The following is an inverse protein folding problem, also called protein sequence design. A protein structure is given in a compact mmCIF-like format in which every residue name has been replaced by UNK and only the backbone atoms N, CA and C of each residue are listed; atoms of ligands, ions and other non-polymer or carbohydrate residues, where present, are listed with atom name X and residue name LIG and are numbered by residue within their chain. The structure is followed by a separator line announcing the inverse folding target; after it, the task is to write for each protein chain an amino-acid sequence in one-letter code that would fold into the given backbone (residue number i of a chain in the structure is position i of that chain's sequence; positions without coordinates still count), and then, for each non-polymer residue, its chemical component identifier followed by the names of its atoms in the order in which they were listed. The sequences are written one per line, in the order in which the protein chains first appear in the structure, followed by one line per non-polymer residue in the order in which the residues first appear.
data_IF_405913080400
#
_entry.id   IF_405913080400
#
_cell.length_a   1.000
_cell.length_b   1.000
_cell.length_c   1.000
_cell.angle_alpha   90.00
_cell.angle_beta   90.00
_cell.angle_gamma   90.00
#
_symmetry.space_group_name_H-M   'P 1'
#
loop_
_entity.id
_entity.type
_entity.pdbx_description
1 polymer ?
#
# COMPACT_ATOMS: atom_id res chain seq x y z
N UNK A 1 -0.65 17.52 12.67
CA UNK A 1 0.01 16.52 12.44
C UNK A 1 1.88 16.87 13.17
N UNK A 2 1.10 17.03 14.30
CA UNK A 2 2.63 17.13 15.36
C UNK A 2 3.65 16.20 15.58
N UNK A 3 3.68 14.82 15.10
CA UNK A 3 4.44 13.83 15.51
C UNK A 3 4.88 14.09 14.15
N UNK A 4 4.95 14.26 12.99
CA UNK A 4 5.99 14.01 11.96
C UNK A 4 7.25 14.83 11.94
N UNK A 5 8.28 14.68 11.74
CA UNK A 5 9.57 15.44 11.41
C UNK A 5 9.03 16.35 10.29
N UNK A 6 9.56 17.76 10.51
CA UNK A 6 9.35 18.23 9.20
C UNK A 6 10.19 18.11 7.81
N UNK A 7 11.13 17.36 8.31
CA UNK A 7 12.18 16.60 6.82
C UNK A 7 10.93 15.47 6.55
N UNK A 8 10.54 15.19 7.17
CA UNK A 8 9.48 13.79 6.68
C UNK A 8 8.45 14.60 5.89
N UNK A 9 8.06 15.02 6.43
CA UNK A 9 6.66 16.05 5.44
C UNK A 9 7.09 16.52 4.11
N UNK A 10 8.03 16.87 3.81
CA UNK A 10 8.51 17.38 2.45
C UNK A 10 8.89 15.67 1.31
N UNK A 11 8.33 14.36 2.09
CA UNK A 11 8.75 13.49 1.15
C UNK A 11 7.28 12.63 1.44
N UNK A 12 6.17 13.60 2.28
CA UNK A 12 5.22 12.60 2.11
C UNK A 12 3.91 13.31 1.25
N UNK A 13 3.56 12.16 0.41
CA UNK A 13 2.53 12.44 -0.63
C UNK A 13 1.64 11.61 -0.84
N UNK A 14 0.47 12.30 -1.65
CA UNK A 14 -1.00 11.59 -1.26
C UNK A 14 -1.33 11.56 -2.59
N UNK A 15 -1.90 10.15 -2.59
CA UNK A 15 -2.96 9.74 -3.70
C UNK A 15 -4.27 9.64 -3.36
N UNK A 16 -5.01 10.40 -3.97
CA UNK A 16 -6.69 10.55 -4.22
C UNK A 16 -7.60 9.59 -4.65
N UNK A 17 -7.34 9.21 -6.07
CA UNK A 17 -7.93 8.28 -7.09
C UNK A 17 -7.81 7.04 -7.22
N UNK A 18 -7.59 6.33 -6.19
CA UNK A 18 -7.08 4.86 -6.25
C UNK A 18 -9.02 4.75 -5.88
N UNK A 19 -9.97 3.26 -6.60
CA UNK A 19 -10.94 3.37 -5.97
C UNK A 19 -10.88 1.92 -5.81
N UNK A 20 -10.02 0.91 -5.32
CA UNK A 20 -9.64 -0.36 -4.91
C UNK A 20 -8.11 -0.15 -4.12
N UNK A 21 -7.97 -1.73 -3.56
CA UNK A 21 -6.63 -1.40 -3.01
C UNK A 21 -5.64 -1.94 -4.44
N UNK A 22 -5.72 -2.41 -5.39
CA UNK A 22 -5.11 -3.06 -6.69
C UNK A 22 -4.58 -1.22 -6.76
N UNK A 23 -5.78 -0.23 -7.72
CA UNK A 23 -4.87 0.98 -7.75
C UNK A 23 -4.18 2.06 -6.95
N UNK A 24 -4.81 1.34 -5.85
CA UNK A 24 -3.90 2.24 -3.95
C UNK A 24 -2.27 2.02 -4.65
N UNK A 25 -2.13 0.51 -5.00
CA UNK A 25 -0.13 -0.04 -5.17
C UNK A 25 -0.47 1.20 -7.06
N UNK A 26 -0.64 0.23 -7.55
CA UNK A 26 0.05 1.03 -8.68
C UNK A 26 -0.28 2.65 -8.96
N UNK A 27 -1.05 3.59 -8.22
CA UNK A 27 -1.50 4.86 -8.63
C UNK A 27 -0.08 5.43 -7.85
N UNK A 28 -0.09 4.24 -6.91
CA UNK A 28 1.37 5.11 -5.76
C UNK A 28 2.48 5.50 -5.87
N UNK A 29 2.43 4.05 -7.42
CA UNK A 29 3.76 3.45 -8.11
C UNK A 29 4.01 4.73 -8.97
N UNK A 30 2.83 5.15 -9.80
CA UNK A 30 2.78 6.49 -10.99
C UNK A 30 3.10 7.68 -9.98
N UNK A 31 2.70 7.94 -9.42
CA UNK A 31 2.54 8.73 -8.11
C UNK A 31 4.32 9.54 -7.73
N UNK A 32 4.96 7.96 -7.21
CA UNK A 32 6.56 8.31 -6.63
C UNK A 32 6.90 8.84 -8.25
N UNK A 33 6.68 8.18 -9.41
CA UNK A 33 7.55 9.11 -10.43
C UNK A 33 6.83 10.02 -10.52
N UNK A 34 5.81 10.35 -10.80
CA UNK A 34 5.88 12.21 -11.02
C UNK A 34 6.45 13.16 -10.21
N UNK A 35 6.37 12.75 -8.54
CA UNK A 35 6.91 13.47 -7.92
C UNK A 35 8.80 13.10 -8.03
N UNK A 36 9.46 12.26 -8.08
CA UNK A 36 10.46 12.00 -7.92
C UNK A 36 11.69 11.87 -9.63
N UNK A 37 10.68 11.66 -10.42
CA UNK A 37 10.80 11.09 -11.77
C UNK A 37 11.78 9.87 -12.04
N UNK A 38 11.35 9.12 -11.06
CA UNK A 38 12.28 7.56 -10.86
C UNK A 38 11.14 6.71 -10.71
N UNK A 39 10.79 5.72 -11.00
CA UNK A 39 9.99 4.89 -10.20
C UNK A 39 10.48 4.03 -9.06
N UNK A 40 9.62 3.26 -7.89
CA UNK A 40 10.49 2.78 -6.62
C UNK A 40 11.01 1.58 -6.66
N UNK A 41 12.20 2.15 -6.44
CA UNK A 41 13.05 0.37 -6.41
C UNK A 41 12.70 -0.67 -5.59
N UNK A 42 11.82 0.20 -4.17
CA UNK A 42 11.36 -0.68 -3.30
C UNK A 42 9.93 -0.18 -2.58
N UNK A 43 9.14 -1.13 -2.19
CA UNK A 43 7.52 -0.81 -2.15
C UNK A 43 7.91 -1.59 -0.82
N UNK A 44 7.06 -0.45 0.24
CA UNK A 44 6.45 -1.14 1.47
C UNK A 44 5.01 -0.57 1.82
N UNK A 45 3.85 -1.96 2.12
CA UNK A 45 3.10 -1.63 1.96
C UNK A 45 2.64 -1.73 3.64
N UNK A 46 2.04 -1.00 4.17
CA UNK A 46 1.71 -0.85 5.71
C UNK A 46 0.07 -0.77 5.85
N UNK A 47 -0.47 -1.76 6.27
CA UNK A 47 -1.88 -2.46 5.91
C UNK A 47 -2.62 -3.12 7.18
N UNK A 48 -3.85 -4.07 6.48
CA UNK A 48 -4.42 -4.64 7.67
C UNK A 48 -3.84 -6.00 7.39
N UNK A 49 -3.43 -6.65 8.35
CA UNK A 49 -2.90 -8.01 7.55
C UNK A 49 -3.53 -9.15 6.73
N UNK A 50 -4.70 -9.06 6.45
CA UNK A 50 -6.13 -10.20 5.75
C UNK A 50 -5.83 -9.92 4.45
N UNK A 51 -4.97 -8.09 4.20
CA UNK A 51 -5.18 -7.95 2.83
C UNK A 51 -4.04 -8.53 2.46
N UNK A 52 -2.62 -8.59 3.18
CA UNK A 52 -1.46 -9.24 2.61
C UNK A 52 -1.66 -10.26 1.62
N UNK A 53 -2.17 -11.26 1.85
CA UNK A 53 -2.61 -12.47 0.42
C UNK A 53 -2.85 -11.55 -0.57
N UNK A 54 -3.61 -10.62 -0.31
CA UNK A 54 -4.47 -9.95 -2.10
C UNK A 54 -3.33 -9.40 -2.67
N UNK A 55 -2.29 -8.74 -2.20
CA UNK A 55 -1.17 -7.98 -2.75
C UNK A 55 -0.23 -8.35 -2.55
N UNK A 56 0.27 -9.75 -2.06
CA UNK A 56 1.13 -10.42 -2.67
C UNK A 56 0.75 -11.73 -3.51
N UNK A 57 -0.39 -11.88 -3.35
CA UNK A 57 -0.95 -12.98 -5.13
C UNK A 57 -1.36 -12.46 -6.25
N UNK A 58 -1.93 -11.41 -5.93
CA UNK A 58 -2.87 -11.09 -6.96
C UNK A 58 -2.08 -9.43 -7.77
N UNK A 59 -1.86 -8.24 -6.62
CA UNK A 59 -2.07 -7.34 -7.49
C UNK A 59 -0.37 -6.99 -7.77
N UNK A 60 0.36 -7.40 -7.08
CA UNK A 60 2.04 -7.69 -7.29
C UNK A 60 2.11 -8.32 -8.38
N UNK A 61 1.74 -9.21 -9.01
CA UNK A 61 1.66 -10.23 -10.58
C UNK A 61 0.84 -9.44 -11.70
N UNK A 62 -0.33 -9.02 -10.91
CA UNK A 62 -1.07 -8.41 -12.12
C UNK A 62 -0.31 -6.77 -12.46
N UNK A 63 0.78 -5.60 -12.10
CA UNK A 63 1.06 -4.97 -11.99
C UNK A 63 2.56 -5.31 -12.55
N UNK A 64 3.28 -6.79 -12.38
CA UNK A 64 4.35 -7.41 -13.12
C UNK A 64 5.39 -6.56 -11.97
N UNK A 65 5.19 -6.28 -10.79
CA UNK A 65 6.76 -5.89 -9.68
C UNK A 65 7.19 -6.50 -8.91
N UNK A 66 8.88 -7.02 -9.24
CA UNK A 66 9.32 -7.92 -8.87
C UNK A 66 9.63 -8.27 -7.35
N UNK A 67 8.74 -9.34 -6.83
CA UNK A 67 8.18 -9.73 -5.18
C UNK A 67 9.49 -9.35 -4.51
N UNK A 68 10.76 -9.48 -4.44
CA UNK A 68 12.08 -9.63 -3.79
C UNK A 68 12.01 -7.79 -3.49
N UNK A 69 11.42 -7.21 -4.15
CA UNK A 69 11.41 -5.43 -3.91
C UNK A 69 10.12 -4.92 -3.43
N UNK A 70 9.71 -5.80 -2.88
CA UNK A 70 8.23 -5.59 -2.36
C UNK A 70 8.05 -6.15 -0.56
N UNK A 71 7.14 -5.40 -0.09
CA UNK A 71 7.19 -5.75 1.35
C UNK A 71 5.96 -5.59 1.76
N UNK A 72 5.09 -6.26 2.58
CA UNK A 72 3.84 -5.78 2.97
C UNK A 72 3.94 -6.37 4.99
N UNK A 73 3.21 -4.80 5.34
CA UNK A 73 3.34 -5.29 7.24
C UNK A 73 1.96 -5.28 7.63
N UNK A 74 2.01 -6.10 7.53
CA UNK A 74 0.01 -6.41 8.33
C UNK A 74 0.06 -5.89 9.68
N UNK A 75 -0.86 -5.12 10.04
CA UNK A 75 -1.02 -4.79 11.16
C UNK A 75 -2.27 -5.77 11.73
N UNK A 76 -2.66 -6.58 12.79
CA UNK A 76 -2.82 -7.54 13.21
C UNK A 76 -4.25 -6.41 14.33
N UNK A 77 -5.40 -6.46 13.56
CA UNK A 77 -6.25 -5.82 14.84
C UNK A 77 -7.16 -6.56 15.22
N UNK A 78 -6.78 -6.66 17.13
CA UNK A 78 -7.66 -7.44 18.34
C UNK A 78 -9.42 -7.71 17.62
N UNK A 79 -9.16 -8.71 18.23
CA UNK A 79 -11.04 -8.81 18.27
C UNK A 79 -12.31 -8.49 17.04
N UNK A 80 -12.83 -7.78 17.92
CA UNK A 80 -14.03 -7.01 16.94
C UNK A 80 -13.99 -6.32 15.67
N UNK A 81 -12.97 -6.21 15.35
CA UNK A 81 -12.79 -6.00 13.98
C UNK A 81 -13.03 -6.87 12.74
N UNK A 82 -12.48 -8.10 13.44
CA UNK A 82 -12.32 -9.30 12.79
C UNK A 82 -13.57 -9.92 11.73
N UNK A 83 -14.88 -9.72 12.32
CA UNK A 83 -16.13 -9.49 11.99
C UNK A 83 -16.52 -8.84 10.96
N UNK A 84 -16.36 -7.39 11.03
CA UNK A 84 -16.86 -6.79 9.69
C UNK A 84 -15.93 -6.71 8.51
N UNK A 85 -14.82 -7.91 8.38
CA UNK A 85 -14.04 -7.93 7.09
C UNK A 85 -14.52 -9.11 6.70
N UNK A 86 -15.33 -9.77 7.04
CA UNK A 86 -15.89 -10.87 6.04
C UNK A 86 -16.55 -10.67 4.78
N UNK A 87 -17.02 -8.76 4.73
CA UNK A 87 -17.69 -8.92 4.01
C UNK A 87 -16.92 -7.69 2.51
N UNK A 88 -15.36 -7.98 2.65
CA UNK A 88 -14.74 -7.55 2.28
C UNK A 88 -13.99 -8.71 1.76
N UNK A 89 -14.22 -10.21 1.63
CA UNK A 89 -13.57 -11.47 1.46
C UNK A 89 -14.17 -11.97 0.05
N UNK A 90 -15.15 -11.60 -0.22
CA UNK A 90 -16.63 -11.81 -1.42
C UNK A 90 -16.85 -10.81 -2.15
#
# INVERSE_FOLDING_TARGET
MDWLLPEIMGRVFMEEFASDSYENLLFSICRFHEVTGNYPVRITVVGFDFKKDRFNDFHLKAIGYPSIRFTYIGINMSGDIQKELQGEIY
#
